data_IF_098920403850
#
_entry.id   IF_098920403850
#
_cell.length_a   1.000
_cell.length_b   1.000
_cell.length_c   1.000
_cell.angle_alpha   90.00
_cell.angle_beta   90.00
_cell.angle_gamma   90.00
#
_symmetry.space_group_name_H-M   'P 1'
#
loop_
_entity.id
_entity.type
_entity.pdbx_description
1 polymer ?
#
# COMPACT_ATOMS: atom_id res chain seq x y z
N UNK A 1 -57.05 -15.97 -70.29
CA UNK A 1 -57.24 -17.40 -71.03
C UNK A 1 -57.46 -17.12 -72.68
N UNK A 2 -56.81 -17.74 -72.99
CA UNK A 2 -56.94 -17.70 -74.52
C UNK A 2 -56.89 -16.60 -75.70
N UNK A 3 -56.74 -16.53 -76.84
CA UNK A 3 -55.45 -16.41 -77.67
C UNK A 3 -55.72 -16.15 -79.15
N UNK A 4 -54.46 -15.82 -79.62
CA UNK A 4 -53.85 -16.21 -81.47
C UNK A 4 -54.60 -15.43 -82.20
N UNK A 5 -53.54 -15.49 -83.41
CA UNK A 5 -53.47 -15.20 -84.49
C UNK A 5 -54.22 -14.45 -85.48
N UNK A 6 -53.69 -13.20 -85.96
CA UNK A 6 -52.85 -13.06 -87.30
C UNK A 6 -53.57 -12.56 -88.30
N UNK A 7 -52.94 -11.41 -89.02
CA UNK A 7 -52.31 -11.67 -90.39
C UNK A 7 -53.90 -11.30 -91.20
N UNK A 8 -53.47 -9.26 -91.38
CA UNK A 8 -53.84 -9.24 -93.10
C UNK A 8 -54.77 -9.30 -94.22
N UNK A 9 -54.92 -7.60 -94.95
CA UNK A 9 -55.85 -7.32 -95.77
C UNK A 9 -57.24 -8.30 -96.57
N UNK A 10 -58.03 -7.44 -96.47
CA UNK A 10 -57.96 -6.89 -97.79
C UNK A 10 -59.80 -5.89 -98.07
N UNK A 11 -59.24 -4.65 -98.61
CA UNK A 11 -60.44 -3.51 -99.05
C UNK A 11 -60.82 -4.03 -100.14
N UNK A 12 -62.29 -3.91 -100.60
CA UNK A 12 -62.75 -2.08 -100.75
C UNK A 12 -64.41 -1.51 -100.40
N UNK A 13 -64.48 -0.24 -100.94
CA UNK A 13 -65.49 -0.15 -101.55
C UNK A 13 -67.28 0.32 -101.08
N UNK A 14 -68.15 1.41 -101.31
CA UNK A 14 -67.54 2.41 -102.57
C UNK A 14 -68.75 3.43 -101.69
N UNK A 15 -69.04 4.83 -102.21
CA UNK A 15 -70.47 5.45 -103.24
C UNK A 15 -70.66 6.64 -101.97
N UNK A 16 -71.59 7.61 -102.82
CA UNK A 16 -70.97 9.03 -103.87
C UNK A 16 -71.57 9.84 -104.01
N UNK A 17 -71.35 10.70 -104.63
CA UNK A 17 -71.76 12.09 -104.88
C UNK A 17 -72.11 13.30 -103.98
N UNK A 18 -71.51 14.58 -104.61
CA UNK A 18 -71.21 15.69 -106.15
C UNK A 18 -71.10 17.39 -105.83
N UNK A 19 -70.94 18.08 -106.51
CA UNK A 19 -70.03 18.05 -107.66
C UNK A 19 -69.40 19.42 -108.17
N UNK A 20 -69.11 20.04 -109.17
CA UNK A 20 -69.67 20.23 -110.32
C UNK A 20 -68.81 21.01 -111.58
N UNK A 21 -68.93 21.75 -112.16
CA UNK A 21 -67.54 22.35 -113.22
C UNK A 21 -67.93 23.79 -113.72
N UNK A 22 -67.38 24.99 -114.54
CA UNK A 22 -66.02 24.31 -115.24
C UNK A 22 -65.09 25.40 -115.33
N UNK A 23 -63.52 25.68 -116.20
CA UNK A 23 -63.16 25.03 -117.11
C UNK A 23 -61.72 25.33 -118.17
N UNK A 24 -61.29 24.56 -118.47
CA UNK A 24 -59.26 25.35 -118.90
C UNK A 24 -58.06 25.87 -117.96
N UNK A 25 -57.41 25.39 -119.12
CA UNK A 25 -55.73 25.15 -119.16
C UNK A 25 -54.89 25.73 -119.62
N UNK A 26 -53.28 25.25 -119.96
CA UNK A 26 -52.43 24.83 -118.77
C UNK A 26 -51.17 25.27 -118.95
N UNK A 27 -50.31 24.87 -118.74
CA UNK A 27 -48.72 25.01 -118.89
C UNK A 27 -48.03 26.18 -118.18
N UNK A 28 -46.52 26.41 -117.89
CA UNK A 28 -45.35 25.47 -117.92
C UNK A 28 -44.60 25.74 -117.03
N UNK A 29 -43.18 25.19 -116.75
CA UNK A 29 -41.80 25.51 -116.44
C UNK A 29 -41.22 25.77 -114.81
N UNK A 30 -40.51 24.55 -114.29
CA UNK A 30 -39.03 24.76 -113.70
C UNK A 30 -38.10 25.87 -113.23
N UNK A 31 -38.00 25.27 -111.97
CA UNK A 31 -36.41 25.50 -110.98
C UNK A 31 -35.69 27.35 -110.94
N UNK A 32 -35.52 27.07 -109.76
CA UNK A 32 -34.51 27.51 -108.98
C UNK A 32 -34.46 27.18 -107.57
N UNK A 33 -33.09 27.55 -106.78
CA UNK A 33 -33.54 27.81 -105.15
C UNK A 33 -31.87 27.82 -104.66
N UNK A 34 -31.93 28.87 -104.09
CA UNK A 34 -30.75 29.81 -103.62
C UNK A 34 -30.04 29.68 -102.12
N UNK A 35 -28.96 29.75 -101.36
CA UNK A 35 -28.70 29.06 -100.67
C UNK A 35 -27.87 30.48 -99.20
N UNK A 36 -28.21 29.91 -98.30
CA UNK A 36 -27.46 31.03 -96.92
C UNK A 36 -27.24 30.05 -95.86
N UNK A 37 -26.04 30.19 -94.94
CA UNK A 37 -26.15 29.00 -93.89
C UNK A 37 -26.10 30.37 -92.59
N UNK A 38 -26.30 29.63 -91.44
CA UNK A 38 -26.08 30.36 -89.98
C UNK A 38 -24.48 29.60 -89.53
N UNK A 39 -23.80 30.51 -88.22
CA UNK A 39 -22.99 29.87 -87.97
C UNK A 39 -22.98 29.54 -86.58
N UNK A 40 -22.54 28.23 -85.81
CA UNK A 40 -22.88 27.62 -84.62
C UNK A 40 -21.85 28.11 -83.45
N UNK A 41 -21.01 29.02 -84.02
CA UNK A 41 -20.07 28.94 -82.49
C UNK A 41 -20.38 29.45 -81.21
N UNK A 42 -21.33 30.52 -81.41
CA UNK A 42 -21.85 31.58 -80.56
C UNK A 42 -22.34 29.75 -79.41
N UNK A 43 -23.51 29.16 -79.67
CA UNK A 43 -24.10 28.23 -78.79
C UNK A 43 -22.78 27.37 -78.28
N UNK A 44 -22.14 26.94 -79.28
CA UNK A 44 -20.93 25.91 -78.44
C UNK A 44 -20.52 26.32 -77.41
N UNK A 45 -19.69 27.45 -77.69
CA UNK A 45 -18.84 28.49 -76.74
C UNK A 45 -19.89 28.59 -75.38
N UNK A 46 -20.75 28.96 -75.52
CA UNK A 46 -21.84 28.88 -73.96
C UNK A 46 -22.15 27.86 -73.45
N UNK A 47 -22.07 26.60 -74.40
CA UNK A 47 -22.75 25.03 -73.75
C UNK A 47 -21.33 24.67 -73.23
N UNK A 48 -20.18 24.77 -73.80
CA UNK A 48 -18.60 24.49 -73.38
C UNK A 48 -18.58 25.16 -72.15
N UNK A 49 -18.57 26.55 -71.82
CA UNK A 49 -18.08 27.24 -70.84
C UNK A 49 -19.59 27.00 -69.32
N UNK A 50 -20.84 26.38 -69.94
CA UNK A 50 -21.62 25.94 -68.60
C UNK A 50 -21.18 24.67 -68.48
N UNK A 51 -20.82 23.65 -69.11
CA UNK A 51 -20.01 22.14 -68.77
C UNK A 51 -18.91 23.09 -68.27
N UNK A 52 -18.04 23.71 -68.25
CA UNK A 52 -16.69 23.97 -67.30
C UNK A 52 -17.20 24.44 -66.18
N UNK A 53 -18.00 25.35 -65.76
CA UNK A 53 -18.59 25.83 -64.82
C UNK A 53 -19.47 24.79 -64.09
N UNK A 54 -20.47 23.79 -64.70
CA UNK A 54 -20.81 22.78 -63.55
C UNK A 54 -20.04 21.75 -63.44
N UNK A 55 -19.15 21.38 -64.30
CA UNK A 55 -18.10 20.29 -63.77
C UNK A 55 -17.53 20.77 -62.89
N UNK A 56 -16.50 21.89 -63.04
CA UNK A 56 -15.72 22.57 -61.86
C UNK A 56 -16.46 22.64 -60.77
N UNK A 57 -17.86 23.71 -60.89
CA UNK A 57 -18.04 23.67 -59.56
C UNK A 57 -19.08 22.80 -58.95
N UNK A 58 -19.53 21.53 -59.32
CA UNK A 58 -19.88 20.47 -58.83
C UNK A 58 -18.50 19.53 -58.19
N UNK A 59 -17.19 19.48 -59.22
CA UNK A 59 -16.54 19.09 -59.21
C UNK A 59 -15.34 19.42 -57.72
N UNK A 60 -15.44 20.86 -57.81
CA UNK A 60 -14.64 21.45 -56.62
C UNK A 60 -15.40 20.97 -55.48
N UNK A 61 -17.09 21.27 -55.34
CA UNK A 61 -18.23 20.91 -54.42
C UNK A 61 -17.90 19.29 -53.58
N UNK A 62 -17.57 18.50 -54.41
CA UNK A 62 -17.56 17.31 -54.54
C UNK A 62 -16.14 16.92 -53.49
N UNK A 63 -15.27 17.57 -53.75
CA UNK A 63 -14.10 17.62 -53.25
C UNK A 63 -13.91 18.52 -52.04
N UNK A 64 -14.59 19.19 -51.67
CA UNK A 64 -14.43 20.58 -50.73
C UNK A 64 -15.46 20.22 -49.28
N UNK A 65 -17.04 19.70 -50.12
CA UNK A 65 -17.33 19.65 -48.92
C UNK A 65 -17.67 17.80 -47.98
N UNK A 66 -17.03 18.18 -46.81
CA UNK A 66 -17.36 17.34 -45.94
C UNK A 66 -18.70 16.36 -45.42
N UNK A 67 -19.57 15.38 -45.75
CA UNK A 67 -20.57 14.87 -45.30
C UNK A 67 -19.79 13.79 -43.69
N UNK A 68 -20.31 14.26 -43.05
CA UNK A 68 -19.88 13.77 -41.64
C UNK A 68 -20.88 12.30 -41.74
N UNK A 69 -20.39 10.83 -41.69
CA UNK A 69 -21.23 9.66 -41.36
C UNK A 69 -21.55 9.35 -39.91
N UNK A 70 -22.29 8.49 -39.90
CA UNK A 70 -22.70 8.04 -38.67
C UNK A 70 -22.88 6.88 -38.06
N UNK A 71 -22.44 5.58 -37.43
CA UNK A 71 -22.54 4.53 -36.90
C UNK A 71 -23.55 4.63 -36.34
N UNK A 72 -25.06 3.64 -36.62
CA UNK A 72 -26.19 3.81 -35.18
C UNK A 72 -25.98 1.85 -34.92
N UNK A 73 -25.42 2.29 -33.09
CA UNK A 73 -25.41 0.59 -32.49
C UNK A 73 -26.39 0.84 -31.44
N UNK A 74 -27.18 -0.16 -31.58
CA UNK A 74 -28.21 -0.24 -30.73
C UNK A 74 -27.38 -0.47 -29.11
N UNK A 75 -27.49 -0.15 -28.01
CA UNK A 75 -27.24 -0.19 -26.41
C UNK A 75 -28.60 -0.41 -25.73
N UNK A 76 -27.48 -0.12 -24.48
CA UNK A 76 -28.34 0.21 -23.02
C UNK A 76 -27.78 0.77 -22.04
N UNK A 77 -28.54 1.72 -21.34
CA UNK A 77 -28.62 1.84 -20.00
C UNK A 77 -27.75 0.90 -19.11
N UNK A 78 -26.17 0.42 -19.08
CA UNK A 78 -25.84 -0.39 -17.98
C UNK A 78 -25.15 0.36 -16.34
N UNK A 79 -25.46 0.03 -15.40
CA UNK A 79 -24.49 0.19 -14.22
C UNK A 79 -23.00 -0.15 -14.30
N UNK A 80 -22.60 0.54 -13.71
CA UNK A 80 -21.07 -0.21 -13.36
C UNK A 80 -21.02 -0.71 -12.18
N UNK A 81 -21.49 -2.41 -12.33
CA UNK A 81 -21.28 -3.24 -11.86
C UNK A 81 -19.85 -3.64 -11.20
N UNK A 82 -19.62 -2.86 -10.21
CA UNK A 82 -17.96 -3.27 -9.80
C UNK A 82 -18.74 -3.02 -8.39
N UNK A 83 -19.07 -4.97 -8.10
CA UNK A 83 -19.33 -4.96 -6.31
C UNK A 83 -18.11 -5.15 -5.52
N UNK A 84 -18.24 -4.21 -4.78
CA UNK A 84 -16.63 -4.66 -3.73
C UNK A 84 -16.83 -5.67 -2.87
N UNK A 85 -15.68 -6.74 -3.00
CA UNK A 85 -15.98 -7.74 -1.85
C UNK A 85 -15.45 -7.29 -0.55
N UNK A 86 -15.62 -8.12 0.18
CA UNK A 86 -15.36 -8.07 1.69
C UNK A 86 -14.42 -9.06 2.26
N UNK A 87 -13.54 -8.99 2.70
CA UNK A 87 -12.98 -10.37 3.08
C UNK A 87 -11.75 -9.60 4.16
N UNK A 88 -12.13 -10.72 5.15
CA UNK A 88 -10.68 -10.98 6.37
C UNK A 88 -9.29 -11.64 6.05
N UNK A 89 -8.07 -10.94 5.88
CA UNK A 89 -6.59 -11.03 5.72
C UNK A 89 -6.47 -12.52 6.45
N UNK A 90 -6.88 -12.49 7.55
CA UNK A 90 -6.07 -13.53 8.33
C UNK A 90 -6.91 -14.96 8.70
N UNK A 91 -8.26 -14.39 8.27
CA UNK A 91 -9.32 -15.68 8.42
C UNK A 91 -9.94 -15.09 10.16
N UNK A 92 -10.28 -16.23 10.70
CA UNK A 92 -11.02 -16.03 12.26
C UNK A 92 -12.11 -17.03 12.20
N UNK A 93 -12.90 -16.94 13.62
CA UNK A 93 -14.15 -17.32 14.18
C UNK A 93 -15.18 -16.13 13.87
N UNK A 94 -16.52 -16.55 13.50
CA UNK A 94 -17.41 -15.34 13.66
C UNK A 94 -17.83 -15.18 15.01
N UNK A 95 -18.15 -13.88 15.84
CA UNK A 95 -18.49 -13.56 16.94
C UNK A 95 -20.20 -13.33 16.98
N UNK A 96 -20.07 -12.34 15.93
CA UNK A 96 -21.45 -11.91 15.53
C UNK A 96 -21.49 -11.24 13.81
N UNK A 97 -22.50 -11.53 13.31
CA UNK A 97 -22.90 -10.79 12.31
C UNK A 97 -23.75 -9.44 12.33
N UNK A 98 -23.59 -8.47 12.00
CA UNK A 98 -24.56 -7.69 12.28
C UNK A 98 -25.37 -6.91 11.31
N UNK A 99 -25.86 -7.68 10.39
CA UNK A 99 -26.26 -6.88 9.10
C UNK A 99 -27.18 -8.23 7.93
N UNK A 100 -27.56 -8.21 7.02
CA UNK A 100 -28.12 -9.29 6.08
C UNK A 100 -28.08 -8.76 5.00
N UNK A 101 -27.90 -9.98 3.84
CA UNK A 101 -28.50 -9.57 2.60
C UNK A 101 -29.79 -8.73 2.27
N UNK A 102 -29.11 -7.19 1.45
CA UNK A 102 -30.29 -6.36 1.10
C UNK A 102 -29.79 -5.24 2.27
N UNK A 103 -29.37 -5.12 2.85
CA UNK A 103 -29.25 -4.57 3.82
C UNK A 103 -28.29 -3.03 3.65
N UNK A 104 -28.78 -1.49 3.92
CA UNK A 104 -27.94 -0.51 3.23
C UNK A 104 -27.02 0.05 4.45
N UNK A 105 -25.75 -0.36 3.82
CA UNK A 105 -24.54 0.46 5.21
C UNK A 105 -24.13 1.32 4.86
N UNK A 106 -23.25 2.67 5.57
CA UNK A 106 -22.29 3.95 5.51
C UNK A 106 -20.70 3.29 5.40
N UNK A 107 -19.77 3.95 4.88
CA UNK A 107 -18.41 3.53 5.08
C UNK A 107 -17.92 3.36 6.63
N UNK A 108 -17.42 2.74 6.79
CA UNK A 108 -16.79 2.21 8.18
C UNK A 108 -18.29 1.40 9.31
N UNK A 109 -19.03 1.30 8.83
CA UNK A 109 -20.52 0.17 9.93
C UNK A 109 -19.54 -1.24 9.90
N UNK A 110 -19.92 -1.57 11.06
CA UNK A 110 -19.42 -2.80 11.21
C UNK A 110 -20.40 -3.96 10.76
N UNK A 111 -19.85 -4.88 10.00
CA UNK A 111 -21.05 -5.93 9.36
C UNK A 111 -20.37 -7.30 9.93
N UNK A 112 -19.26 -7.86 10.02
CA UNK A 112 -18.81 -8.96 11.24
C UNK A 112 -17.81 -8.81 12.17
N UNK A 113 -17.81 -9.39 13.42
CA UNK A 113 -17.26 -9.35 14.50
C UNK A 113 -16.86 -10.83 14.26
N UNK A 114 -15.39 -10.48 14.79
CA UNK A 114 -14.60 -11.85 14.83
C UNK A 114 -13.96 -12.22 16.37
N UNK A 115 -14.17 -13.27 16.85
CA UNK A 115 -14.02 -13.63 18.03
C UNK A 115 -12.33 -13.42 18.78
N UNK A 116 -12.23 -12.36 19.45
CA UNK A 116 -11.28 -12.14 19.81
C UNK A 116 -10.21 -12.97 20.99
N UNK A 117 -11.08 -14.25 21.44
CA UNK A 117 -10.46 -15.11 22.69
C UNK A 117 -9.33 -15.28 22.59
N UNK A 118 -8.86 -15.66 21.68
CA UNK A 118 -7.30 -16.25 21.43
C UNK A 118 -6.36 -15.33 21.21
N UNK A 119 -6.81 -14.22 20.91
CA UNK A 119 -6.11 -13.08 20.42
C UNK A 119 -5.69 -12.19 21.94
N UNK A 120 -6.73 -12.39 22.13
CA UNK A 120 -6.55 -11.12 23.76
C UNK A 120 -5.93 -12.30 24.57
N UNK A 121 -5.94 -13.93 24.40
CA UNK A 121 -4.76 -14.69 25.39
C UNK A 121 -3.41 -14.27 24.87
N UNK A 122 -3.15 -14.49 23.93
CA UNK A 122 -1.89 -14.33 23.25
C UNK A 122 -1.31 -12.64 23.86
N UNK A 123 -2.48 -11.96 23.01
CA UNK A 123 -2.09 -10.87 24.17
C UNK A 123 -1.43 -9.95 25.35
N UNK A 124 -2.28 -10.99 25.93
CA UNK A 124 -2.03 -11.00 27.78
C UNK A 124 -0.56 -12.11 27.84
N UNK A 125 -0.32 -12.25 27.81
CA UNK A 125 0.86 -13.61 27.74
C UNK A 125 1.97 -12.66 27.34
N UNK A 126 1.64 -12.14 26.02
CA UNK A 126 3.15 -11.40 25.36
C UNK A 126 3.38 -9.76 26.18
N UNK A 127 2.03 -9.36 26.85
CA UNK A 127 2.04 -7.97 27.72
C UNK A 127 2.98 -8.71 29.02
N UNK A 128 2.44 -9.21 29.69
CA UNK A 128 2.80 -9.74 30.71
C UNK A 128 4.45 -9.82 30.86
N UNK A 129 4.83 -10.87 29.93
CA UNK A 129 6.44 -11.41 29.19
C UNK A 129 7.02 -10.13 29.53
N UNK A 130 6.40 -9.29 28.28
CA UNK A 130 7.25 -7.82 28.04
C UNK A 130 7.50 -6.78 29.04
N UNK A 131 6.22 -6.70 30.22
CA UNK A 131 6.48 -5.82 31.69
C UNK A 131 7.53 -6.59 32.35
N UNK A 132 7.29 -7.65 32.70
CA UNK A 132 8.73 -8.85 33.46
C UNK A 132 10.20 -7.89 33.23
N UNK A 133 9.74 -8.10 31.64
CA UNK A 133 11.74 -7.79 31.27
C UNK A 133 11.86 -5.95 31.48
N UNK A 134 10.50 -5.22 31.06
CA UNK A 134 11.17 -4.09 31.15
C UNK A 134 11.33 -3.61 32.81
N UNK A 135 10.81 -4.26 33.83
CA UNK A 135 10.70 -4.60 34.95
C UNK A 135 12.46 -4.79 35.45
N UNK A 136 12.49 -5.85 35.16
CA UNK A 136 14.11 -6.31 34.68
C UNK A 136 15.17 -5.30 34.80
N UNK A 137 14.64 -4.72 33.04
CA UNK A 137 15.20 -3.95 33.01
C UNK A 137 15.77 -2.71 33.90
N UNK A 138 14.63 -1.94 34.54
CA UNK A 138 14.73 -0.90 35.31
C UNK A 138 16.03 -0.97 36.74
N UNK A 139 15.66 -1.98 37.09
CA UNK A 139 16.70 -2.13 37.74
C UNK A 139 18.18 -2.73 37.90
N UNK A 140 17.89 -3.62 36.46
CA UNK A 140 19.43 -3.72 36.69
C UNK A 140 20.38 -2.59 35.73
N UNK A 141 19.65 -1.42 35.11
CA UNK A 141 20.16 -0.09 34.85
C UNK A 141 20.69 0.74 36.08
N UNK A 142 19.69 0.83 37.45
CA UNK A 142 19.86 1.36 38.48
C UNK A 142 21.02 0.46 38.81
N UNK A 143 21.16 -0.71 38.83
CA UNK A 143 22.28 -1.57 39.34
C UNK A 143 24.04 -1.44 38.05
N UNK A 144 23.22 -1.11 37.18
CA UNK A 144 24.79 -0.61 36.16
C UNK A 144 25.08 0.40 36.55
N UNK A 145 24.29 1.59 36.54
CA UNK A 145 24.82 3.23 37.02
C UNK A 145 24.95 3.52 38.37
N UNK A 146 24.53 2.07 39.43
CA UNK A 146 24.54 3.06 40.50
C UNK A 146 23.92 3.77 41.80
N UNK A 147 22.50 3.85 40.58
CA UNK A 147 21.33 4.69 41.49
C UNK A 147 20.92 4.09 42.79
N UNK A 148 20.59 5.21 43.20
CA UNK A 148 19.81 5.11 44.94
C UNK A 148 18.37 4.67 44.51
N UNK A 149 17.58 4.35 43.46
CA UNK A 149 15.96 3.97 42.96
C UNK A 149 16.23 3.67 41.94
N UNK A 150 15.12 2.70 41.15
CA UNK A 150 14.95 2.33 40.04
C UNK A 150 14.00 3.13 39.21
N UNK A 151 14.28 3.40 38.28
CA UNK A 151 13.77 4.69 37.10
C UNK A 151 13.19 3.44 35.60
N UNK A 152 11.51 3.08 35.89
CA UNK A 152 10.63 2.11 34.78
C UNK A 152 10.03 3.19 33.82
N UNK A 153 10.29 2.27 32.71
CA UNK A 153 9.88 2.96 31.37
C UNK A 153 8.38 3.44 31.30
N UNK A 154 7.61 4.63 31.25
CA UNK A 154 6.58 4.87 30.82
C UNK A 154 5.00 3.81 30.60
N UNK A 155 5.44 2.69 29.64
CA UNK A 155 4.95 1.95 29.21
C UNK A 155 4.30 1.07 30.51
N UNK A 156 5.04 0.30 31.73
CA UNK A 156 5.19 -0.24 32.73
C UNK A 156 4.34 0.46 33.99
N UNK A 157 4.66 1.38 34.25
CA UNK A 157 4.26 2.74 34.91
C UNK A 157 2.52 2.45 34.63
N UNK A 158 2.11 2.93 33.29
CA UNK A 158 0.99 3.10 32.75
C UNK A 158 0.01 1.76 33.24
N UNK A 159 0.75 0.51 32.88
CA UNK A 159 0.21 -0.86 32.86
C UNK A 159 0.42 -0.85 34.49
N UNK A 160 0.63 -0.26 35.18
CA UNK A 160 0.73 -0.43 36.97
C UNK A 160 -0.29 0.12 37.68
N UNK A 161 -0.65 0.95 36.70
CA UNK A 161 -2.09 1.21 37.67
C UNK A 161 -3.03 1.01 36.97
N UNK A 162 -3.68 0.07 36.20
CA UNK A 162 -4.32 -0.54 35.67
C UNK A 162 -4.19 -2.20 35.86
N UNK A 163 -3.19 -2.74 36.19
CA UNK A 163 -3.09 -4.12 36.39
C UNK A 163 -2.11 -4.37 37.57
N UNK A 164 -2.78 -4.86 38.69
CA UNK A 164 -2.10 -5.84 40.33
C UNK A 164 -0.80 -6.63 39.11
N UNK A 165 -1.54 -6.93 38.55
CA UNK A 165 -0.24 -7.71 37.58
C UNK A 165 1.35 -6.97 37.38
N UNK A 166 1.23 -6.13 36.75
CA UNK A 166 2.35 -5.38 36.73
C UNK A 166 2.73 -4.37 37.61
N UNK A 167 2.24 -3.93 38.86
CA UNK A 167 1.97 -3.36 39.97
C UNK A 167 3.46 -4.24 41.03
N UNK A 168 2.30 -5.61 40.78
CA UNK A 168 3.33 -6.72 41.74
C UNK A 168 4.88 -7.08 40.93
N UNK A 169 5.18 -6.77 39.59
CA UNK A 169 6.33 -6.77 39.37
C UNK A 169 7.61 -5.59 39.74
N UNK A 170 6.83 -4.15 39.59
CA UNK A 170 7.45 -3.22 40.57
C UNK A 170 8.17 -3.68 42.04
N UNK A 171 7.26 -3.80 42.43
CA UNK A 171 6.79 -4.08 43.82
C UNK A 171 8.54 -5.62 44.29
N UNK A 172 8.44 -6.27 43.14
CA UNK A 172 9.26 -7.42 43.07
C UNK A 172 10.73 -7.19 42.93
N UNK A 173 11.10 -5.79 41.94
CA UNK A 173 12.52 -6.04 41.02
C UNK A 173 12.71 -4.51 42.25
N UNK A 174 11.95 -3.74 42.70
CA UNK A 174 12.05 -3.09 44.29
C UNK A 174 13.06 -3.24 45.35
N UNK A 175 11.99 -4.96 45.87
CA UNK A 175 12.61 -5.48 47.37
C UNK A 175 13.71 -6.33 47.23
N UNK A 176 14.34 -6.47 45.50
CA UNK A 176 15.03 -7.14 45.16
C UNK A 176 16.42 -6.49 45.13
N UNK A 177 16.30 -4.96 44.76
CA UNK A 177 17.11 -4.44 44.41
C UNK A 177 17.72 -3.92 45.57
N UNK A 178 16.87 -3.72 46.66
CA UNK A 178 16.98 -3.04 48.24
C UNK A 178 18.04 -4.35 48.32
N UNK A 179 17.41 -5.67 48.78
CA UNK A 179 18.42 -6.35 48.94
C UNK A 179 19.26 -6.72 48.01
N UNK A 180 19.71 -6.46 47.22
CA UNK A 180 21.01 -6.81 46.45
C UNK A 180 22.22 -5.57 46.78
N UNK A 181 21.76 -4.41 47.26
CA UNK A 181 22.30 -3.21 47.49
C UNK A 181 22.57 -3.57 49.29
N UNK A 182 21.85 -3.74 49.88
CA UNK A 182 22.68 -4.06 51.42
C UNK A 182 23.46 -4.93 51.36
N UNK A 183 23.37 -6.25 50.77
CA UNK A 183 24.40 -7.35 50.73
C UNK A 183 25.50 -7.12 50.22
N UNK A 184 25.66 -6.42 49.35
CA UNK A 184 26.89 -5.53 48.80
C UNK A 184 27.68 -4.61 49.68
N UNK A 185 26.69 -3.76 50.35
CA UNK A 185 27.08 -3.03 51.41
C UNK A 185 27.92 -3.44 52.72
N UNK A 186 26.68 -5.03 52.75
CA UNK A 186 27.64 -5.89 54.11
C UNK A 186 28.96 -6.15 54.22
N UNK A 187 29.29 -7.31 52.65
CA UNK A 187 29.97 -7.63 52.46
C UNK A 187 31.20 -6.46 52.52
N UNK A 188 31.20 -5.27 52.03
CA UNK A 188 31.92 -4.58 51.76
C UNK A 188 32.41 -3.94 53.01
N UNK A 189 31.55 -3.66 54.08
CA UNK A 189 31.86 -3.34 55.72
C UNK A 189 32.15 -4.41 56.16
N UNK A 190 32.00 -5.56 55.94
CA UNK A 190 32.81 -6.72 56.32
C UNK A 190 34.56 -6.74 55.91
N UNK A 191 34.43 -6.42 54.59
CA UNK A 191 36.21 -6.19 54.45
C UNK A 191 36.53 -5.26 55.02
N UNK A 192 36.57 -4.16 54.92
CA UNK A 192 37.12 -2.84 55.58
C UNK A 192 36.94 -3.35 57.08
N UNK A 193 36.19 -3.93 57.93
CA UNK A 193 36.67 -4.05 58.97
C UNK A 193 38.04 -5.16 58.85
N UNK A 194 37.98 -5.78 57.99
CA UNK A 194 39.37 -6.81 58.21
C UNK A 194 40.48 -5.54 57.99
N UNK A 195 40.26 -4.84 56.48
CA UNK A 195 41.23 -4.09 56.99
C UNK A 195 41.53 -3.33 58.22
N UNK A 196 40.83 -2.64 58.77
CA UNK A 196 40.77 -2.13 60.48
C UNK A 196 41.86 -3.08 61.11
N UNK A 197 41.06 -4.01 60.86
CA UNK A 197 41.75 -5.65 62.11
C UNK A 197 43.61 -5.21 61.52
N UNK A 198 43.84 -5.21 60.84
CA UNK A 198 45.20 -5.27 59.58
C UNK A 198 46.03 -4.20 60.27
N UNK A 199 45.14 -3.15 60.23
CA UNK A 199 46.13 -1.45 60.23
C UNK A 199 46.09 -2.23 61.83
N UNK A 200 45.18 -2.07 62.58
CA UNK A 200 45.44 -2.12 64.35
C UNK A 200 46.71 -3.14 64.22
N UNK A 201 47.01 -4.04 63.89
CA UNK A 201 48.04 -5.26 64.28
C UNK A 201 49.21 -4.10 63.51
N UNK A 202 49.12 -3.97 62.71
CA UNK A 202 50.53 -3.19 62.26
C UNK A 202 50.76 -1.83 62.85
N UNK A 203 50.06 -1.43 63.52
CA UNK A 203 50.61 -0.40 64.73
C UNK A 203 50.65 -1.15 65.81
N UNK A 204 50.47 -2.54 66.22
CA UNK A 204 50.83 -2.99 67.30
C UNK A 204 52.35 -3.41 66.63
N UNK A 205 52.57 -3.87 65.93
CA UNK A 205 54.44 -4.10 65.46
C UNK A 205 54.98 -2.70 65.43
N UNK A 206 54.17 -2.09 64.94
CA UNK A 206 55.32 -0.54 64.86
C UNK A 206 55.53 0.13 66.16
N UNK A 207 54.90 -0.33 67.48
CA UNK A 207 55.17 -0.48 68.70
C UNK A 207 56.19 -1.21 69.29
N UNK A 208 56.00 -2.04 68.73
CA UNK A 208 57.17 -3.49 69.22
C UNK A 208 58.16 -3.25 68.42
N UNK A 209 58.54 -2.62 67.34
CA UNK A 209 59.81 -2.05 66.81
C UNK A 209 60.20 -0.83 67.29
N UNK A 210 59.43 0.07 68.00
CA UNK A 210 59.94 1.10 68.45
C UNK A 210 60.67 0.92 70.05
N UNK A 211 59.58 -0.22 70.88
CA UNK A 211 60.63 -0.48 71.99
C UNK A 211 62.02 -1.59 71.79
N UNK A 212 62.07 -2.43 70.51
CA UNK A 212 63.45 -3.13 70.51
C UNK A 212 64.40 -2.07 69.67
N UNK A 213 64.10 -0.89 68.65
CA UNK A 213 64.69 0.19 68.43
C UNK A 213 65.26 1.06 69.86
N UNK A 214 64.74 0.98 70.66
CA UNK A 214 65.18 1.37 72.17
C UNK A 214 66.11 0.69 72.67
N UNK A 215 65.85 -0.61 72.71
CA UNK A 215 66.54 -1.62 73.49
C UNK A 215 67.91 -1.77 72.71
N UNK A 216 68.03 -1.29 71.07
CA UNK A 216 69.30 -1.64 70.36
C UNK A 216 69.90 -0.35 70.83
N UNK A 217 69.49 0.54 70.39
CA UNK A 217 70.30 1.99 71.27
C UNK A 217 71.03 1.74 72.43
N UNK A 218 70.75 1.06 73.58
CA UNK A 218 70.88 0.89 74.76
C UNK A 218 71.94 -0.31 74.84
N UNK A 219 71.75 -1.36 74.23
CA UNK A 219 72.91 -1.89 73.95
C UNK A 219 74.09 -1.54 73.34
N UNK A 220 73.66 -0.76 72.05
CA UNK A 220 75.16 -0.08 71.41
C UNK A 220 75.77 0.33 72.13
N UNK A 221 75.47 1.76 73.34
CA UNK A 221 76.33 2.08 73.99
C UNK A 221 76.67 1.51 75.37
N UNK A 222 76.07 0.64 75.61
CA UNK A 222 77.03 -0.44 76.27
C UNK A 222 77.95 -1.72 76.00
N UNK A 223 77.78 -1.81 74.75
CA UNK A 223 78.69 -2.39 73.49
C UNK A 223 80.05 -1.80 73.23
N UNK A 224 79.88 -0.34 73.12
CA UNK A 224 80.41 0.82 72.27
C UNK A 224 81.48 1.27 74.32
N UNK A 225 80.79 1.54 75.27
CA UNK A 225 81.38 1.49 76.52
C UNK A 225 82.28 0.15 77.01
N UNK A 226 81.99 -1.58 76.59
CA UNK A 226 82.65 -2.50 77.05
C UNK A 226 84.13 -2.49 75.98
N UNK A 227 83.67 -2.14 74.54
CA UNK A 227 84.87 -2.26 74.04
C UNK A 227 85.85 -1.52 74.54
N UNK A 228 85.93 0.03 74.47
CA UNK A 228 86.65 0.96 74.87
C UNK A 228 87.23 0.23 76.22
N UNK A 229 86.87 -0.41 77.20
CA UNK A 229 87.33 -1.20 78.51
C UNK A 229 88.48 -2.14 77.71
N UNK A 230 87.88 -3.16 77.06
CA UNK A 230 88.49 -4.08 76.68
C UNK A 230 89.86 -4.13 76.12
N UNK A 231 89.75 -3.07 74.99
CA UNK A 231 90.98 -2.15 74.57
C UNK A 231 92.14 -1.70 75.64
N UNK A 232 91.72 -1.96 76.79
CA UNK A 232 92.16 -0.94 77.76
C UNK A 232 92.35 -2.06 78.92
N UNK A 233 92.09 -3.62 78.41
CA UNK A 233 92.53 -4.46 79.57
C UNK A 233 91.57 -4.58 80.39
N UNK A 234 90.70 -4.08 80.83
CA UNK A 234 89.79 -4.12 81.52
C UNK A 234 88.64 -4.63 81.69
N UNK A 235 88.08 -5.33 80.32
CA UNK A 235 86.82 -6.30 80.38
C UNK A 235 87.10 -7.43 79.44
N UNK A 236 86.14 -8.43 79.61
CA UNK A 236 86.91 -9.62 78.86
C UNK A 236 86.11 -9.96 77.40
N UNK A 237 86.40 -10.10 76.42
CA UNK A 237 85.99 -10.93 75.26
C UNK A 237 84.93 -11.07 75.53
N UNK A 238 84.48 -12.74 76.32
CA UNK A 238 83.47 -12.74 76.50
C UNK A 238 82.16 -12.22 76.38
N UNK A 239 82.28 -11.14 77.03
CA UNK A 239 80.83 -10.04 77.98
C UNK A 239 80.64 -9.26 76.17
N UNK A 240 81.89 -8.62 75.60
CA UNK A 240 81.86 -7.97 74.54
C UNK A 240 81.64 -9.04 73.08
N UNK A 241 81.60 -9.93 73.19
CA UNK A 241 80.77 -11.18 72.49
C UNK A 241 79.42 -11.51 72.45
N UNK A 242 78.99 -11.56 74.05
CA UNK A 242 77.54 -11.91 74.66
C UNK A 242 76.49 -10.43 73.90
N UNK A 243 77.01 -9.26 74.26
CA UNK A 243 76.37 -8.14 73.53
C UNK A 243 76.06 -7.48 72.22
N UNK A 244 77.30 -8.68 71.50
CA UNK A 244 77.59 -8.34 69.78
C UNK A 244 76.22 -9.47 69.37
N UNK A 245 76.13 -10.77 69.99
CA UNK A 245 74.87 -11.42 69.84
C UNK A 245 73.57 -11.41 69.92
N UNK A 246 73.60 -10.44 71.31
CA UNK A 246 72.48 -10.12 71.79
C UNK A 246 72.32 -8.91 70.39
N UNK A 247 72.97 -8.03 70.30
CA UNK A 247 72.58 -6.51 69.21
C UNK A 247 72.08 -7.38 68.05
N UNK A 248 72.79 -8.46 67.42
CA UNK A 248 72.28 -9.01 66.40
C UNK A 248 71.29 -10.02 65.82
N UNK A 249 70.56 -10.54 67.80
CA UNK A 249 69.44 -11.15 67.54
C UNK A 249 68.53 -10.13 67.57
N UNK A 250 68.55 -8.68 68.32
CA UNK A 250 67.77 -7.85 68.57
C UNK A 250 67.34 -7.17 67.04
N UNK A 251 68.48 -7.28 65.70
CA UNK A 251 68.57 -6.45 64.84
C UNK A 251 67.54 -8.05 63.51
N UNK A 252 68.03 -9.30 63.81
CA UNK A 252 66.89 -10.13 63.47
C UNK A 252 65.65 -10.09 63.85
N UNK A 253 65.13 -9.61 64.88
CA UNK A 253 63.56 -9.69 65.56
C UNK A 253 62.74 -8.32 65.04
N UNK A 254 63.99 -6.98 64.56
CA UNK A 254 63.66 -6.37 63.57
C UNK A 254 62.84 -6.59 62.46
N UNK A 255 64.07 -7.02 61.37
CA UNK A 255 63.72 -7.76 60.37
C UNK A 255 62.40 -8.05 60.38
N UNK A 256 62.39 -9.33 61.37
CA UNK A 256 60.94 -10.26 61.36
C UNK A 256 59.77 -9.31 61.48
N UNK A 257 59.51 -8.56 62.40
CA UNK A 257 58.56 -8.04 62.50
C UNK A 257 58.45 -6.71 61.08
N UNK A 258 59.09 -6.32 60.82
CA UNK A 258 59.67 -5.27 59.54
C UNK A 258 59.11 -6.01 57.76
N UNK A 259 59.71 -7.54 58.19
CA UNK A 259 59.15 -8.76 56.96
C UNK A 259 57.52 -8.59 57.45
N UNK A 260 56.59 -8.91 58.61
CA UNK A 260 55.71 -9.26 59.02
C UNK A 260 54.64 -8.22 58.85
N UNK A 261 55.17 -6.38 58.98
CA UNK A 261 54.09 -5.53 58.14
C UNK A 261 53.82 -5.40 56.79
N UNK A 262 55.06 -6.01 55.93
CA UNK A 262 55.21 -5.35 54.79
C UNK A 262 54.14 -7.33 54.30
N UNK A 263 53.94 -8.05 54.91
CA UNK A 263 53.32 -9.01 54.41
C UNK A 263 51.70 -8.72 55.01
N UNK A 264 51.34 -7.73 55.70
CA UNK A 264 50.47 -7.28 56.24
C UNK A 264 49.82 -6.03 55.23
N UNK A 265 50.26 -5.27 54.78
CA UNK A 265 50.49 -4.47 53.89
C UNK A 265 50.14 -4.81 52.15
N UNK A 266 50.63 -5.84 52.28
CA UNK A 266 50.20 -6.97 51.16
C UNK A 266 48.48 -6.97 50.92
N UNK A 267 48.51 -7.83 52.15
CA UNK A 267 47.11 -8.30 52.71
C UNK A 267 46.36 -7.02 52.30
N UNK A 268 46.38 -6.18 52.86
CA UNK A 268 45.38 -4.96 52.81
C UNK A 268 45.14 -4.58 51.12
N UNK A 269 45.81 -4.15 50.33
CA UNK A 269 46.22 -4.34 49.13
C UNK A 269 45.04 -5.46 48.28
N UNK A 270 45.48 -6.65 48.61
CA UNK A 270 44.51 -7.66 48.11
C UNK A 270 43.01 -7.38 48.58
N UNK A 271 42.82 -7.00 50.17
CA UNK A 271 41.32 -6.86 50.18
C UNK A 271 40.59 -5.45 49.76
N UNK A 272 41.88 -4.70 49.28
CA UNK A 272 40.65 -3.06 48.62
C UNK A 272 41.12 -3.47 46.88
N UNK A 273 41.79 -4.38 46.46
CA UNK A 273 41.61 -5.11 44.95
C UNK A 273 40.12 -5.84 45.15
N UNK A 274 39.37 -6.65 46.10
CA UNK A 274 38.48 -7.49 46.31
C UNK A 274 37.28 -6.47 46.85
N UNK A 275 37.34 -5.78 47.45
CA UNK A 275 36.41 -4.44 47.20
C UNK A 275 36.05 -4.23 45.94
N UNK A 276 36.97 -3.69 45.13
CA UNK A 276 36.95 -2.43 43.70
C UNK A 276 36.33 -4.04 42.97
N UNK A 277 36.51 -5.43 42.86
CA UNK A 277 36.04 -6.10 42.49
C UNK A 277 34.44 -6.44 42.08
N UNK A 278 33.93 -6.61 44.06
CA UNK A 278 32.54 -6.55 44.07
C UNK A 278 31.33 -6.08 43.29
N UNK A 279 31.62 -4.44 43.55
CA UNK A 279 31.38 -3.22 42.44
C UNK A 279 31.37 -3.36 41.02
N UNK A 280 32.38 -3.83 40.56
CA UNK A 280 32.65 -3.71 39.51
C UNK A 280 31.69 -5.23 38.71
N UNK A 281 32.07 -6.44 39.29
CA UNK A 281 31.49 -7.69 39.07
C UNK A 281 30.07 -7.63 39.11
N UNK A 282 29.50 -6.50 40.01
CA UNK A 282 27.89 -6.63 39.82
C UNK A 282 27.69 -5.71 38.76
N UNK A 283 28.50 -4.75 38.60
CA UNK A 283 28.32 -3.99 37.22
C UNK A 283 27.95 -4.38 35.70
N UNK A 284 29.53 -5.55 35.49
CA UNK A 284 29.44 -6.46 34.25
C UNK A 284 28.41 -7.31 34.05
N UNK A 285 27.95 -8.02 35.59
CA UNK A 285 26.87 -8.59 35.63
C UNK A 285 25.17 -8.00 34.96
N UNK A 286 25.30 -7.17 35.36
CA UNK A 286 24.22 -6.08 35.00
C UNK A 286 24.34 -5.67 33.33
N UNK A 287 25.62 -5.45 33.17
CA UNK A 287 25.57 -5.00 31.68
C UNK A 287 25.40 -6.11 30.45
N UNK A 288 25.90 -7.05 30.87
CA UNK A 288 25.52 -8.26 30.14
C UNK A 288 24.16 -9.20 30.22
N UNK A 289 23.54 -9.07 31.36
CA UNK A 289 22.50 -9.15 31.52
C UNK A 289 21.10 -8.22 30.42
N UNK A 290 21.56 -7.26 30.65
CA UNK A 290 20.77 -5.99 29.68
C UNK A 290 21.44 -6.10 29.03
N UNK A 291 22.26 -6.78 28.18
CA UNK A 291 22.20 -7.15 26.48
C UNK A 291 21.46 -8.55 26.13
N UNK A 292 21.70 -9.33 26.73
CA UNK A 292 20.66 -10.79 26.78
C UNK A 292 19.40 -10.23 26.59
N UNK A 293 18.85 -9.51 27.60
CA UNK A 293 17.28 -8.88 27.63
C UNK A 293 16.91 -7.96 26.92
N UNK A 294 17.90 -7.54 26.37
CA UNK A 294 17.28 -6.14 25.38
C UNK A 294 17.04 -6.84 23.98
N UNK A 295 17.30 -8.21 23.42
CA UNK A 295 16.55 -8.14 22.07
C UNK A 295 15.19 -8.77 21.93
N UNK A 296 14.80 -9.57 23.62
CA UNK A 296 13.61 -10.39 23.95
C UNK A 296 12.96 -9.03 23.90
N UNK A 297 13.11 -7.67 24.90
CA UNK A 297 11.84 -6.87 24.85
C UNK A 297 11.44 -6.41 23.52
N UNK A 298 12.87 -6.23 22.46
CA UNK A 298 12.25 -5.78 21.16
C UNK A 298 11.44 -6.73 20.67
N UNK A 299 11.67 -8.41 20.74
CA UNK A 299 10.72 -9.09 19.90
C UNK A 299 9.27 -9.17 20.15
N UNK A 300 9.17 -8.92 22.05
CA UNK A 300 7.71 -9.19 22.38
C UNK A 300 6.93 -7.70 22.45
N UNK A 301 7.72 -6.37 22.09
CA UNK A 301 7.41 -5.00 21.76
C UNK A 301 6.69 -5.38 20.54
N UNK A 302 7.36 -5.54 19.39
CA UNK A 302 6.93 -6.10 18.26
C UNK A 302 5.96 -7.04 17.87
N UNK A 303 5.95 -8.00 18.85
CA UNK A 303 4.62 -9.40 19.12
C UNK A 303 3.65 -8.46 19.53
N UNK A 304 3.30 -7.66 20.50
CA UNK A 304 2.74 -6.84 21.02
C UNK A 304 2.32 -5.75 20.30
N UNK A 305 2.76 -4.93 19.22
CA UNK A 305 2.57 -4.15 18.60
C UNK A 305 1.53 -4.99 17.21
N UNK A 306 2.18 -6.04 16.76
CA UNK A 306 1.27 -6.96 15.52
C UNK A 306 0.01 -7.62 16.13
N UNK A 307 0.20 -7.46 17.37
CA UNK A 307 -1.20 -8.63 18.12
C UNK A 307 -2.01 -7.47 18.41
N UNK A 308 -2.17 -6.16 18.54
CA UNK A 308 -3.10 -4.94 18.78
C UNK A 308 -3.35 -4.77 17.69
N UNK A 309 -2.48 -5.16 16.51
CA UNK A 309 -2.75 -4.56 15.28
C UNK A 309 -3.96 -5.48 14.57
N UNK A 310 -3.83 -6.72 14.93
CA UNK A 310 -4.96 -7.82 14.75
C UNK A 310 -6.31 -7.69 15.16
N UNK A 311 -6.31 -7.63 16.71
CA UNK A 311 -7.39 -7.48 17.48
C UNK A 311 -7.98 -6.33 16.60
N UNK A 312 -7.48 -4.64 16.10
CA UNK A 312 -7.83 -3.38 15.52
C UNK A 312 -8.57 -3.89 14.34
N UNK A 313 -8.79 -5.40 13.87
CA UNK A 313 -9.40 -5.65 12.45
C UNK A 313 -10.27 -6.60 12.63
N UNK A 314 -10.42 -6.95 13.89
CA UNK A 314 -11.73 -8.05 14.15
C UNK A 314 -13.20 -7.42 13.97
N UNK A 315 -13.67 -6.53 13.85
CA UNK A 315 -14.44 -5.49 13.52
C UNK A 315 -13.74 -5.64 11.86
N UNK A 316 -14.81 -6.55 10.96
CA UNK A 316 -14.88 -6.18 9.37
C UNK A 316 -15.90 -5.30 8.74
N UNK A 317 -15.40 -4.07 8.63
CA UNK A 317 -16.33 -2.91 8.34
C UNK A 317 -16.56 -2.27 6.75
N UNK A 318 -17.43 -1.81 6.48
CA UNK A 318 -17.78 -1.67 5.29
C UNK A 318 -16.43 -0.52 4.78
N UNK A 319 -16.13 -0.82 3.50
CA UNK A 319 -15.44 0.03 3.33
C UNK A 319 -16.11 1.58 2.46
N UNK A 320 -17.14 1.38 2.03
CA UNK A 320 -17.53 2.14 1.08
C UNK A 320 -19.03 1.97 1.53
N UNK A 321 -19.76 3.11 1.20
CA UNK A 321 -21.53 3.17 1.21
C UNK A 321 -21.92 2.04 0.35
N UNK A 322 -23.34 1.81 0.25
CA UNK A 322 -23.67 0.29 -0.14
C UNK A 322 -24.97 -0.25 -0.03
N UNK A 323 -25.29 -1.34 -0.37
CA UNK A 323 -26.19 -2.44 -0.25
C UNK A 323 -25.33 -3.81 -0.12
N UNK A 324 -25.67 -4.63 0.64
CA UNK A 324 -25.03 -5.90 0.78
C UNK A 324 -25.45 -6.61 0.28
N UNK A 325 -25.10 -7.66 -0.55
CA UNK A 325 -25.29 -8.69 -1.68
C UNK A 325 -24.57 -9.95 -1.52
N UNK A 326 -24.96 -11.02 -2.10
CA UNK A 326 -24.10 -12.50 -2.02
C UNK A 326 -22.94 -12.88 -0.69
N UNK A 327 -24.32 -12.63 0.65
CA UNK A 327 -23.55 -13.02 1.89
C UNK A 327 -23.14 -14.62 1.59
N UNK A 328 -22.00 -15.04 2.14
CA UNK A 328 -21.76 -15.69 1.91
C UNK A 328 -21.21 -17.10 3.34
N UNK A 329 -21.22 -16.34 4.42
CA UNK A 329 -21.14 -16.74 6.07
C UNK A 329 -22.61 -16.06 6.53
N UNK A 330 -23.34 -16.96 7.56
CA UNK A 330 -24.54 -17.68 8.04
C UNK A 330 -24.71 -17.48 9.31
N UNK A 331 -23.82 -18.39 9.92
CA UNK A 331 -23.40 -18.68 11.75
C UNK A 331 -22.43 -17.74 12.24
N UNK A 332 -23.22 -17.91 13.24
CA UNK A 332 -22.68 -17.38 14.80
C UNK A 332 -21.55 -18.57 14.69
N UNK A 333 -20.00 -19.02 15.52
CA UNK A 333 -19.24 -19.49 15.21
C UNK A 333 -18.85 -20.54 13.81
N UNK A 334 -19.10 -20.01 12.98
CA UNK A 334 -18.85 -20.16 11.41
C UNK A 334 -16.53 -19.83 11.49
N UNK A 335 -16.59 -21.04 10.94
CA UNK A 335 -15.10 -20.57 10.92
C UNK A 335 -14.94 -19.88 9.37
N UNK A 336 -13.83 -18.83 9.56
CA UNK A 336 -13.79 -18.29 8.05
C UNK A 336 -12.07 -18.42 7.76
N UNK A 337 -11.68 -18.73 6.50
CA UNK A 337 -10.47 -18.51 6.00
C UNK A 337 -10.04 -17.52 5.76
N UNK A 338 -8.56 -17.26 5.53
CA UNK A 338 -7.59 -16.04 5.18
C UNK A 338 -8.10 -15.89 3.89
N UNK A 339 -8.50 -14.48 3.40
CA UNK A 339 -9.03 -13.53 2.15
C UNK A 339 -10.23 -14.68 1.73
N UNK A 340 -10.60 -15.42 2.30
CA UNK A 340 -12.13 -15.91 1.64
C UNK A 340 -13.44 -14.66 2.06
N UNK A 341 -13.92 -14.65 0.28
CA UNK A 341 -15.05 -13.41 0.48
C UNK A 341 -16.13 -13.64 1.33
N UNK A 342 -17.07 -13.01 2.30
CA UNK A 342 -17.95 -12.69 3.44
C UNK A 342 -18.60 -12.11 2.49
N UNK A 343 -19.08 -11.18 1.86
CA UNK A 343 -20.22 -10.59 1.47
C UNK A 343 -19.36 -9.67 0.30
N UNK A 344 -20.45 -8.87 -0.49
CA UNK A 344 -20.11 -7.84 -1.66
C UNK A 344 -20.56 -6.89 -1.46
N UNK A 345 -20.46 -5.71 -1.75
CA UNK A 345 -21.16 -4.36 -1.39
C UNK A 345 -21.38 -3.90 -2.75
N UNK A 346 -22.60 -3.40 -3.20
CA UNK A 346 -23.03 -3.03 -3.95
C UNK A 346 -23.31 -1.15 -3.85
N UNK A 347 -22.58 -0.10 -4.11
CA UNK A 347 -22.85 1.06 -4.45
C UNK A 347 -23.75 1.78 -4.72
N UNK A 348 -24.74 2.15 -4.01
CA UNK A 348 -26.09 3.24 -4.61
C UNK A 348 -25.70 4.37 -5.82
N UNK A 349 -24.26 4.81 -5.42
CA UNK A 349 -24.47 5.94 -6.48
C UNK A 349 -23.75 5.41 -7.36
N UNK A 350 -23.64 4.75 -8.20
CA UNK A 350 -22.64 3.84 -9.46
C UNK A 350 -23.26 5.35 -11.08
N UNK A 351 -21.49 5.51 -11.20
CA UNK A 351 -22.10 6.00 -12.66
C UNK A 351 -22.67 5.42 -13.27
N UNK A 352 -24.03 5.65 -14.49
CA UNK A 352 -24.22 5.23 -15.44
C UNK A 352 -23.32 5.11 -17.22
N UNK A 353 -23.50 4.17 -17.54
CA UNK A 353 -22.81 3.96 -18.53
C UNK A 353 -23.57 3.76 -19.86
N UNK A 354 -23.35 3.86 -20.98
CA UNK A 354 -24.23 3.40 -21.77
C UNK A 354 -23.26 2.35 -22.71
N UNK A 355 -23.88 0.86 -22.33
CA UNK A 355 -23.08 0.24 -23.57
C UNK A 355 -24.02 -0.32 -24.86
N UNK A 356 -23.17 0.44 -25.92
CA UNK A 356 -23.25 -0.03 -27.01
C UNK A 356 -22.81 -1.18 -27.74
N UNK A 357 -23.79 -2.14 -29.13
CA UNK A 357 -23.36 -3.19 -29.29
C UNK A 357 -22.70 -2.86 -30.86
N UNK A 358 -21.54 -3.01 -31.38
CA UNK A 358 -20.79 -2.45 -32.47
C UNK A 358 -20.61 -3.51 -33.36
N UNK A 359 -21.51 -3.65 -34.57
CA UNK A 359 -21.03 -4.85 -35.30
C UNK A 359 -19.45 -5.09 -36.24
N UNK A 360 -18.76 -5.89 -36.16
CA UNK A 360 -17.12 -6.10 -36.16
C UNK A 360 -16.94 -5.72 -37.65
N UNK A 361 -17.84 -5.40 -38.42
CA UNK A 361 -17.38 -4.20 -40.02
C UNK A 361 -16.84 -2.98 -39.72
N UNK A 362 -17.28 -2.29 -38.38
CA UNK A 362 -17.23 -1.02 -38.39
C UNK A 362 -16.46 -1.35 -36.71
N UNK A 363 -15.50 -1.53 -36.54
CA UNK A 363 -15.16 -1.81 -35.09
C UNK A 363 -13.20 -0.81 -35.47
N UNK A 364 -13.34 -0.77 -36.74
CA UNK A 364 -11.78 -0.08 -37.16
C UNK A 364 -12.50 1.45 -37.54
N UNK A 365 -13.30 1.80 -37.22
CA UNK A 365 -14.10 3.50 -37.45
C UNK A 365 -14.38 3.87 -35.67
N UNK A 366 -14.11 3.32 -34.75
CA UNK A 366 -14.65 3.24 -33.65
C UNK A 366 -12.88 3.53 -32.36
N UNK A 367 -12.81 4.68 -31.54
CA UNK A 367 -12.05 4.51 -30.84
C UNK A 367 -11.94 5.40 -29.79
N UNK A 368 -11.40 4.78 -28.59
CA UNK A 368 -11.29 5.71 -26.98
C UNK A 368 -11.16 7.19 -27.24
N UNK A 369 -12.06 8.09 -26.72
CA UNK A 369 -12.18 9.49 -26.57
C UNK A 369 -13.20 10.01 -28.11
N UNK A 370 -13.67 9.39 -28.73
CA UNK A 370 -14.32 9.61 -29.91
C UNK A 370 -15.90 10.29 -28.92
N UNK A 371 -16.68 11.29 -29.55
CA UNK A 371 -17.26 11.85 -29.22
C UNK A 371 -18.78 11.07 -29.96
N UNK A 372 -19.93 10.84 -28.93
CA UNK A 372 -20.94 10.41 -29.39
C UNK A 372 -22.08 10.77 -29.19
N UNK A 373 -23.07 11.07 -30.10
CA UNK A 373 -24.41 11.46 -29.71
C UNK A 373 -25.43 10.09 -29.09
N UNK A 374 -25.99 10.60 -28.24
CA UNK A 374 -26.79 9.45 -27.86
C UNK A 374 -28.23 9.51 -27.76
N UNK A 375 -29.56 8.84 -28.14
CA UNK A 375 -30.67 8.99 -28.37
C UNK A 375 -31.28 7.66 -27.30
N UNK A 376 -31.72 8.07 -26.50
CA UNK A 376 -32.69 7.62 -25.18
C UNK A 376 -34.10 6.95 -26.43
N UNK A 377 -33.81 5.75 -26.83
CA UNK A 377 -35.11 5.31 -27.17
C UNK A 377 -36.51 4.83 -26.53
N UNK A 378 -36.12 5.44 -24.79
CA UNK A 378 -37.46 4.97 -24.40
C UNK A 378 -38.38 6.58 -24.00
N UNK A 379 -38.01 7.39 -24.60
CA UNK A 379 -38.25 8.70 -24.62
C UNK A 379 -38.73 9.16 -25.78
N UNK A 380 -39.60 10.31 -25.56
CA UNK A 380 -40.36 11.53 -26.76
C UNK A 380 -39.32 11.88 -27.50
N UNK A 381 -38.58 11.67 -28.69
CA UNK A 381 -37.89 12.16 -29.52
C UNK A 381 -38.07 13.39 -29.95
N UNK A 382 -39.73 14.20 -29.83
CA UNK A 382 -39.90 15.33 -29.66
C UNK A 382 -39.59 16.47 -29.04
N UNK A 383 -39.11 15.69 -27.71
CA UNK A 383 -38.92 16.30 -26.22
C UNK A 383 -37.83 16.19 -25.94
N UNK A 384 -37.24 14.93 -25.98
CA UNK A 384 -35.94 14.83 -25.57
C UNK A 384 -34.84 15.31 -25.97
N UNK A 385 -34.05 16.07 -25.45
CA UNK A 385 -32.77 15.95 -26.54
C UNK A 385 -31.46 15.38 -26.39
N UNK A 386 -30.79 15.24 -27.38
CA UNK A 386 -29.90 14.10 -27.71
C UNK A 386 -28.72 14.57 -26.64
N UNK A 387 -28.29 13.66 -26.25
CA UNK A 387 -27.21 13.79 -24.98
C UNK A 387 -26.05 13.62 -25.19
N UNK A 388 -24.63 14.51 -25.01
CA UNK A 388 -23.46 14.00 -25.49
C UNK A 388 -22.56 12.98 -24.75
N UNK A 389 -22.12 12.35 -25.26
CA UNK A 389 -20.94 11.15 -24.60
C UNK A 389 -19.54 10.77 -25.12
N UNK A 390 -18.98 10.14 -24.67
CA UNK A 390 -17.61 10.00 -24.98
C UNK A 390 -17.21 8.30 -24.75
N UNK A 391 -16.57 7.71 -26.00
CA UNK A 391 -16.28 6.48 -26.03
C UNK A 391 -15.04 6.20 -24.55
N UNK A 392 -15.53 5.84 -23.71
CA UNK A 392 -14.59 5.46 -22.42
C UNK A 392 -13.66 4.15 -23.05
N UNK A 393 -14.24 3.33 -23.00
CA UNK A 393 -13.48 1.59 -23.85
C UNK A 393 -14.43 0.69 -24.57
N UNK A 394 -13.43 0.30 -25.30
CA UNK A 394 -14.19 -0.81 -26.58
C UNK A 394 -13.34 -2.05 -26.22
N UNK A 395 -13.91 -3.07 -25.93
CA UNK A 395 -13.79 -4.51 -25.89
C UNK A 395 -12.44 -5.06 -26.67
N UNK A 396 -11.25 -5.72 -26.34
CA UNK A 396 -10.84 -6.06 -27.09
C UNK A 396 -10.97 -7.01 -27.84
N UNK A 397 -12.18 -8.07 -27.75
CA UNK A 397 -12.05 -8.85 -28.62
C UNK A 397 -13.91 -8.54 -29.02
N UNK A 398 -14.31 -9.68 -29.82
CA UNK A 398 -15.67 -9.62 -30.27
C UNK A 398 -16.59 -10.80 -29.80
N UNK A 399 -17.38 -10.23 -28.75
CA UNK A 399 -18.45 -10.99 -27.60
C UNK A 399 -19.33 -11.43 -28.55
N UNK A 400 -19.82 -12.82 -28.70
CA UNK A 400 -20.72 -13.57 -29.86
C UNK A 400 -21.95 -14.04 -28.39
N UNK A 401 -23.20 -12.94 -29.13
CA UNK A 401 -24.88 -13.24 -27.98
C UNK A 401 -24.75 -14.77 -28.12
N UNK A 402 -24.85 -15.45 -27.03
CA UNK A 402 -25.38 -16.82 -27.32
C UNK A 402 -26.84 -17.48 -27.36
N UNK A 403 -27.58 -15.79 -27.52
CA UNK A 403 -29.51 -16.58 -27.86
C UNK A 403 -29.30 -15.76 -29.20
N UNK A 404 -28.21 -14.90 -29.63
CA UNK A 404 -28.89 -14.98 -31.26
C UNK A 404 -27.69 -15.22 -32.71
N UNK A 405 -26.50 -15.49 -31.81
CA UNK A 405 -25.11 -16.18 -32.88
C UNK A 405 -24.31 -14.83 -33.13
N UNK A 406 -25.01 -13.88 -32.74
CA UNK A 406 -24.40 -12.52 -33.37
C UNK A 406 -22.98 -12.11 -32.80
N UNK A 407 -21.98 -11.66 -33.45
CA UNK A 407 -20.77 -11.25 -32.65
C UNK A 407 -20.69 -9.80 -33.03
N UNK A 408 -20.83 -9.08 -32.08
CA UNK A 408 -20.32 -7.75 -31.86
C UNK A 408 -19.04 -7.16 -30.67
N UNK A 409 -18.69 -6.00 -31.00
CA UNK A 409 -17.55 -5.37 -29.89
C UNK A 409 -18.65 -4.65 -28.75
N UNK A 410 -18.45 -4.28 -27.81
CA UNK A 410 -19.01 -3.77 -26.96
C UNK A 410 -18.15 -2.61 -26.65
N UNK A 411 -18.81 -1.41 -26.43
CA UNK A 411 -17.96 -0.12 -26.61
C UNK A 411 -19.31 0.55 -25.00
N UNK A 412 -18.26 1.05 -23.93
CA UNK A 412 -18.60 1.80 -23.30
C UNK A 412 -18.64 2.96 -23.53
N UNK A 413 -19.90 4.28 -23.23
CA UNK A 413 -19.63 5.57 -23.39
C UNK A 413 -19.95 5.51 -22.08
N UNK A 414 -19.29 7.10 -21.53
CA UNK A 414 -19.41 7.91 -20.66
C UNK A 414 -20.42 9.16 -20.91
N UNK A 415 -21.37 9.72 -20.55
CA UNK A 415 -22.13 10.91 -20.25
C UNK A 415 -20.83 12.18 -20.02
N UNK A 416 -21.33 13.08 -21.09
CA UNK A 416 -20.54 14.39 -20.73
C UNK A 416 -21.01 14.89 -19.26
N UNK A 417 -20.70 15.90 -18.43
CA UNK A 417 -20.81 16.11 -17.29
C UNK A 417 -22.09 17.44 -17.71
N UNK A 418 -23.22 17.83 -17.22
CA UNK A 418 -24.16 18.48 -17.32
C UNK A 418 -25.11 17.91 -18.57
N UNK A 419 -24.71 16.83 -19.39
CA UNK A 419 -25.68 17.01 -20.18
C UNK A 419 -27.18 16.07 -19.48
N UNK A 420 -27.19 14.94 -18.38
CA UNK A 420 -28.01 14.56 -17.75
C UNK A 420 -28.80 15.46 -17.56
N UNK A 421 -28.46 16.90 -17.07
CA UNK A 421 -29.51 18.02 -16.33
C UNK A 421 -29.85 18.47 -17.73
N UNK A 422 -29.69 18.15 -19.01
CA UNK A 422 -30.83 18.90 -20.03
C UNK A 422 -31.98 18.06 -20.14
N UNK A 423 -32.46 17.07 -19.65
CA UNK A 423 -33.54 15.91 -19.48
C UNK A 423 -34.58 16.79 -18.72
N UNK A 424 -35.81 16.55 -19.43
CA UNK A 424 -37.00 17.59 -18.99
C UNK A 424 -37.36 16.77 -17.12
N UNK A 425 -37.67 17.85 -16.16
CA UNK A 425 -37.69 17.87 -15.07
C UNK A 425 -38.44 16.70 -14.32
N UNK A 426 -38.29 15.77 -13.35
CA UNK A 426 -38.47 14.61 -13.61
C UNK A 426 -38.30 13.23 -14.20
N UNK A 427 -37.13 13.14 -15.36
CA UNK A 427 -37.00 12.65 -15.97
C UNK A 427 -35.68 11.56 -15.39
N UNK A 428 -35.78 10.65 -15.04
CA UNK A 428 -35.06 9.27 -14.26
C UNK A 428 -34.36 8.45 -15.34
N UNK A 429 -32.81 8.30 -15.43
CA UNK A 429 -32.39 7.42 -16.32
C UNK A 429 -32.43 5.91 -15.36
N UNK A 430 -32.63 5.06 -15.83
CA UNK A 430 -32.88 3.81 -15.05
C UNK A 430 -32.19 2.57 -16.13
N UNK A 431 -31.00 1.83 -15.31
CA UNK A 431 -30.87 0.64 -16.14
C UNK A 431 -31.44 -0.02 -16.81
N UNK A 432 -30.91 -0.87 -17.79
CA UNK A 432 -31.75 -1.54 -18.77
C UNK A 432 -32.12 -0.86 -19.77
N UNK A 433 -32.48 0.59 -19.92
CA UNK A 433 -33.38 1.55 -21.39
C UNK A 433 -32.44 1.12 -21.81
N UNK A 434 -33.11 1.17 -23.61
CA UNK A 434 -32.46 1.14 -24.39
C UNK A 434 -32.23 2.18 -24.70
N UNK A 435 -31.11 2.73 -25.69
CA UNK A 435 -30.64 4.11 -26.22
C UNK A 435 -29.57 3.28 -27.77
N UNK A 436 -29.65 4.18 -28.83
CA UNK A 436 -29.21 4.36 -29.75
C UNK A 436 -27.76 5.43 -29.68
N UNK A 437 -27.00 4.80 -30.03
CA UNK A 437 -26.03 5.35 -30.31
C UNK A 437 -24.98 6.29 -31.73
N UNK A 438 -24.89 7.23 -31.52
CA UNK A 438 -24.76 7.39 -32.88
C UNK A 438 -23.01 7.79 -32.89
N UNK A 439 -22.13 7.31 -33.26
CA UNK A 439 -21.34 7.59 -33.42
C UNK A 439 -20.39 8.15 -34.80
N UNK A 440 -20.17 9.17 -34.47
CA UNK A 440 -19.26 10.22 -35.44
C UNK A 440 -18.58 9.44 -36.44
N UNK A 441 -18.26 8.77 -37.60
CA UNK A 441 -17.26 8.14 -38.06
C UNK A 441 -16.51 9.47 -38.97
N UNK A 442 -15.53 9.07 -39.74
CA UNK A 442 -14.65 10.16 -40.53
C UNK A 442 -15.67 10.63 -41.02
N UNK A 443 -15.29 12.14 -41.50
CA UNK A 443 -16.07 12.95 -42.95
C UNK A 443 -15.15 12.62 -43.95
N UNK A 444 -16.43 12.02 -44.97
CA UNK A 444 -16.19 11.97 -46.39
C UNK A 444 -16.66 12.83 -47.44
N UNK A 445 -15.96 13.32 -48.26
CA UNK A 445 -16.66 13.74 -49.57
C UNK A 445 -17.55 13.11 -50.14
N UNK A 446 -18.65 13.44 -50.75
CA UNK A 446 -19.37 12.71 -52.00
C UNK A 446 -18.71 12.38 -53.10
N UNK A 447 -17.33 12.72 -53.37
CA UNK A 447 -16.66 12.05 -54.43
C UNK A 447 -15.78 10.69 -53.83
N UNK A 448 -15.28 10.71 -52.62
CA UNK A 448 -14.76 9.38 -51.75
C UNK A 448 -15.87 8.49 -51.75
N UNK A 449 -17.36 8.93 -51.52
CA UNK A 449 -18.19 7.28 -51.42
C UNK A 449 -18.06 6.83 -52.77
N UNK A 450 -18.28 7.75 -53.85
CA UNK A 450 -18.36 7.21 -54.91
C UNK A 450 -16.79 6.36 -56.09
N UNK A 451 -15.59 7.06 -55.49
CA UNK A 451 -14.30 6.11 -55.70
C UNK A 451 -13.95 5.03 -54.93
N UNK A 452 -13.62 5.36 -53.15
CA UNK A 452 -13.67 4.90 -52.47
C UNK A 452 -13.93 2.87 -52.79
N UNK A 453 -14.90 2.72 -52.99
CA UNK A 453 -15.56 1.06 -53.32
C UNK A 453 -14.45 0.40 -54.82
N UNK A 454 -14.18 1.44 -55.46
CA UNK A 454 -13.25 0.69 -56.63
C UNK A 454 -11.86 0.96 -55.85
N UNK A 455 -11.87 1.75 -55.36
CA UNK A 455 -10.15 2.14 -54.50
C UNK A 455 -9.58 0.81 -53.89
N UNK A 456 -10.47 0.24 -52.71
CA UNK A 456 -10.66 -0.39 -51.76
C UNK A 456 -10.69 -1.94 -52.31
N UNK A 457 -11.25 -2.20 -53.95
CA UNK A 457 -11.53 -3.16 -54.21
C UNK A 457 -9.97 -3.62 -54.99
N UNK A 458 -9.26 -2.50 -56.00
CA UNK A 458 -8.11 -3.10 -56.51
C UNK A 458 -6.80 -2.75 -55.13
N UNK A 459 -7.16 -1.98 -54.33
CA UNK A 459 -5.65 -2.23 -52.97
C UNK A 459 -6.40 -3.46 -52.17
N UNK A 460 -7.09 -4.20 -52.53
CA UNK A 460 -6.97 -5.80 -52.11
C UNK A 460 -6.90 -6.75 -53.28
N UNK A 461 -7.21 -6.31 -54.35
CA UNK A 461 -6.63 -7.43 -55.91
C UNK A 461 -5.10 -7.13 -55.92
N UNK A 462 -4.49 -5.81 -55.39
CA UNK A 462 -2.41 -5.43 -55.40
C UNK A 462 -2.34 -6.25 -54.09
N UNK A 463 -3.29 -6.82 -53.12
CA UNK A 463 -2.96 -7.80 -52.35
C UNK A 463 -2.87 -9.12 -51.48
N UNK A 464 -3.40 -9.69 -52.89
CA UNK A 464 -3.95 -11.22 -53.28
C UNK A 464 -2.89 -12.03 -54.17
N UNK A 465 -1.80 -11.46 -54.70
CA UNK A 465 -0.87 -11.27 -56.00
C UNK A 465 0.29 -11.59 -55.74
#
# INVERSE_FOLDING_TARGET
MSDDKKTSAKTPNSRPVGETTPEKSPTSDDAAVVSQAWSARFHVVVGLMGIALLVGGFGTWSVTTNIAGAIIAPGAIEVEQNRQVVQHPDGGVIQSIEVQDGDRVEAGDVLIRLDPEDLQSELTIVQNQLFELIARRGRLEAERDGTDGITYAPLLVEAAAEMNEAQNLIDGQERLFVQRRENLASEIEQMRKRLSQIGNQNDGIRAQQTALSRQLELIEEELANKKSLQEKGLAQSSVVLALERDKASLLGSEGELAATIAQNEGKITEIEIEILKLSTQRREDAIQTLRDLGYQELELAERRRALISRLGRLDIRAPLPGVIHEMQVYAEREVIQPAQPLLYIVPQNQRLLIAAQIQPIHVDEVHPGQEVTLRIAAFDSRNTPELTGRVQVISPDSITDEKTGVSYYRVRIELLEGEVEKLPEGTVLIPGMPVEAYLRTADRSPLAYLVQPFSNYFKKAFREG
#
